data_IF_420278200139
#
_entry.id   IF_420278200139
#
_cell.length_a   1.000
_cell.length_b   1.000
_cell.length_c   1.000
_cell.angle_alpha   90.00
_cell.angle_beta   90.00
_cell.angle_gamma   90.00
#
_symmetry.space_group_name_H-M   'P 1'
#
loop_
_entity.id
_entity.type
_entity.pdbx_description
1 polymer ?
#
# COMPACT_ATOMS: atom_id res chain seq x y z
N UNK A 1 -46.20 -4.94 14.31
CA UNK A 1 -45.38 -3.90 14.20
C UNK A 1 -44.62 -3.16 12.85
N UNK A 2 -45.13 -2.48 11.71
CA UNK A 2 -44.84 -2.55 10.66
C UNK A 2 -43.97 -1.24 10.37
N UNK A 3 -42.43 -2.10 9.64
CA UNK A 3 -41.39 -0.98 9.92
C UNK A 3 -41.18 -0.43 8.59
N UNK A 4 -41.62 1.32 8.78
CA UNK A 4 -42.20 1.77 7.41
C UNK A 4 -40.47 2.17 7.18
N UNK A 5 -40.66 1.53 5.90
CA UNK A 5 -39.30 1.58 4.89
C UNK A 5 -39.09 3.16 4.56
N UNK A 6 -38.16 3.49 4.97
CA UNK A 6 -38.18 4.77 4.33
C UNK A 6 -38.05 4.94 2.72
N UNK A 7 -38.61 5.58 2.07
CA UNK A 7 -38.27 5.54 0.58
C UNK A 7 -36.27 6.49 0.27
N UNK A 8 -36.01 5.72 -0.74
CA UNK A 8 -34.85 5.90 -0.75
C UNK A 8 -35.12 7.25 -1.01
N UNK A 9 -33.42 7.81 -0.77
CA UNK A 9 -33.63 9.47 -1.62
C UNK A 9 -33.43 9.42 -3.46
N UNK A 10 -34.14 10.68 -3.06
CA UNK A 10 -34.45 10.76 -4.78
C UNK A 10 -32.97 11.23 -5.65
N UNK A 11 -32.56 10.42 -6.77
CA UNK A 11 -31.72 10.23 -7.37
C UNK A 11 -31.92 11.77 -7.90
N UNK A 12 -30.63 12.48 -7.39
CA UNK A 12 -30.54 13.75 -8.61
C UNK A 12 -30.21 13.46 -9.88
N UNK A 13 -30.91 13.89 -10.84
CA UNK A 13 -30.93 14.29 -12.12
C UNK A 13 -29.51 14.41 -12.47
N UNK A 14 -28.96 13.57 -13.07
CA UNK A 14 -27.61 13.51 -13.86
C UNK A 14 -27.87 14.80 -15.08
N UNK A 15 -28.49 15.94 -14.75
CA UNK A 15 -28.65 16.98 -16.07
C UNK A 15 -28.04 17.91 -15.52
N UNK A 16 -26.76 18.69 -16.06
CA UNK A 16 -26.19 19.79 -15.36
C UNK A 16 -25.62 19.24 -13.55
N UNK A 17 -24.38 18.73 -13.99
CA UNK A 17 -23.13 19.18 -13.13
C UNK A 17 -22.96 21.02 -13.70
N UNK A 18 -22.99 21.34 -12.21
CA UNK A 18 -22.59 22.87 -12.40
C UNK A 18 -20.81 22.53 -12.68
N UNK A 19 -20.72 23.56 -14.17
CA UNK A 19 -19.44 23.39 -14.73
C UNK A 19 -18.73 24.26 -13.49
N UNK A 20 -18.72 24.91 -12.72
CA UNK A 20 -18.09 25.35 -11.61
C UNK A 20 -17.44 23.80 -10.72
N UNK A 21 -18.01 23.05 -10.40
CA UNK A 21 -17.81 22.16 -9.56
C UNK A 21 -16.79 21.20 -9.97
N UNK A 22 -17.31 20.93 -12.18
CA UNK A 22 -16.69 20.54 -12.74
C UNK A 22 -15.25 20.94 -12.85
N UNK A 23 -14.64 22.10 -13.24
CA UNK A 23 -13.45 22.97 -13.27
C UNK A 23 -12.94 22.51 -11.75
N UNK A 24 -13.70 22.88 -10.79
CA UNK A 24 -13.08 22.28 -9.57
C UNK A 24 -12.61 20.98 -9.59
N UNK A 25 -13.34 20.39 -9.78
CA UNK A 25 -12.86 18.76 -9.92
C UNK A 25 -11.73 18.80 -10.79
N UNK A 26 -11.68 18.94 -12.33
CA UNK A 26 -10.66 19.31 -13.14
C UNK A 26 -9.50 19.32 -12.66
N UNK A 27 -9.52 20.84 -11.99
CA UNK A 27 -8.32 21.86 -11.33
C UNK A 27 -7.50 20.72 -10.64
N UNK A 28 -8.67 20.06 -9.57
CA UNK A 28 -8.23 19.35 -8.08
C UNK A 28 -7.01 17.95 -8.93
N UNK A 29 -7.11 17.87 -10.34
CA UNK A 29 -6.48 16.63 -10.98
C UNK A 29 -5.78 17.47 -12.10
N UNK A 30 -5.31 18.62 -11.91
CA UNK A 30 -4.69 18.83 -13.41
C UNK A 30 -5.06 18.97 -14.75
N UNK A 31 -6.52 18.39 -15.07
CA UNK A 31 -7.48 17.78 -16.53
C UNK A 31 -8.26 18.99 -17.02
N UNK A 32 -7.50 20.68 -16.54
CA UNK A 32 -8.32 21.08 -17.18
C UNK A 32 -7.80 21.80 -18.58
N UNK A 33 -8.91 22.62 -19.73
CA UNK A 33 -8.65 22.56 -21.03
C UNK A 33 -7.26 23.43 -21.14
N UNK A 34 -6.71 24.40 -20.25
CA UNK A 34 -5.61 25.12 -20.32
C UNK A 34 -4.85 24.19 -19.40
N UNK A 35 -4.65 23.35 -19.28
CA UNK A 35 -3.51 21.94 -18.44
C UNK A 35 -2.90 21.65 -19.99
N UNK A 36 -2.18 23.04 -20.57
CA UNK A 36 -0.99 23.12 -21.37
C UNK A 36 -0.20 21.62 -21.12
N UNK A 37 0.64 21.27 -22.57
CA UNK A 37 1.53 20.12 -22.07
C UNK A 37 2.70 20.33 -21.48
N UNK A 38 2.80 20.16 -20.16
CA UNK A 38 3.87 20.39 -19.52
C UNK A 38 4.11 18.71 -18.56
N UNK A 39 5.44 18.68 -18.78
CA UNK A 39 5.30 17.27 -18.65
C UNK A 39 5.32 16.67 -17.33
N UNK A 40 4.00 15.93 -17.55
CA UNK A 40 3.69 15.37 -16.00
C UNK A 40 4.68 14.93 -15.13
N UNK A 41 4.45 15.71 -13.65
CA UNK A 41 5.92 15.24 -12.60
C UNK A 41 5.36 13.61 -13.04
N UNK A 42 6.61 13.48 -13.00
CA UNK A 42 6.85 11.47 -12.93
C UNK A 42 6.66 10.98 -11.56
N UNK A 43 5.24 11.06 -11.17
CA UNK A 43 5.12 10.35 -10.49
C UNK A 43 5.00 8.93 -11.09
N UNK A 44 6.11 8.51 -11.36
CA UNK A 44 6.44 6.85 -11.59
C UNK A 44 4.96 6.15 -10.42
N UNK A 45 3.93 5.93 -11.69
CA UNK A 45 2.90 5.22 -11.49
C UNK A 45 3.10 3.87 -11.61
N UNK A 46 4.12 3.63 -10.30
CA UNK A 46 4.06 1.97 -9.87
C UNK A 46 2.84 1.28 -9.84
N UNK A 47 2.69 0.96 -10.88
CA UNK A 47 1.23 -0.08 -11.13
C UNK A 47 1.32 -1.07 -9.65
N UNK A 48 0.40 -0.63 -8.63
CA UNK A 48 -0.37 -0.73 -7.50
C UNK A 48 0.09 -2.66 -7.64
N UNK A 49 -0.61 -2.98 -8.44
CA UNK A 49 -0.02 -4.41 -8.90
C UNK A 49 1.69 -5.06 -8.93
N UNK A 50 2.44 -4.08 -9.33
CA UNK A 50 3.51 -4.14 -9.69
C UNK A 50 4.51 -4.24 -7.48
N UNK A 51 3.66 -3.06 -6.68
CA UNK A 51 4.30 -2.80 -5.44
C UNK A 51 3.78 -4.14 -4.86
N UNK A 52 2.54 -4.51 -4.88
CA UNK A 52 1.92 -5.98 -4.11
C UNK A 52 2.74 -7.16 -4.49
N UNK A 53 3.25 -7.27 -5.72
CA UNK A 53 3.64 -8.69 -5.76
C UNK A 53 5.01 -8.43 -5.85
N UNK A 54 6.30 -6.79 -5.55
CA UNK A 54 7.02 -7.04 -5.10
C UNK A 54 7.27 -7.26 -3.48
N UNK A 55 6.15 -6.75 -2.94
CA UNK A 55 5.99 -7.09 -1.12
C UNK A 55 6.06 -8.44 -0.77
N UNK A 56 5.12 -9.52 -2.10
CA UNK A 56 4.91 -10.70 -1.85
C UNK A 56 6.13 -11.21 -1.96
N UNK A 57 7.09 -11.15 -2.98
CA UNK A 57 8.54 -11.39 -3.18
C UNK A 57 9.45 -11.06 -1.99
N UNK A 58 9.95 -9.84 -1.56
CA UNK A 58 10.19 -9.91 -0.37
C UNK A 58 9.85 -10.42 0.69
N UNK A 59 8.57 -10.81 0.82
CA UNK A 59 8.09 -10.95 2.12
C UNK A 59 8.69 -12.97 2.05
N UNK A 60 8.27 -13.46 0.60
CA UNK A 60 8.75 -14.77 0.42
C UNK A 60 10.65 -15.38 0.86
N UNK A 61 11.18 -13.89 0.53
CA UNK A 61 12.45 -14.19 0.66
C UNK A 61 12.96 -13.93 2.39
N UNK A 62 12.48 -13.21 2.73
CA UNK A 62 12.44 -12.96 4.15
C UNK A 62 11.65 -14.57 5.08
N UNK A 63 10.48 -15.23 4.49
CA UNK A 63 10.57 -16.39 5.22
C UNK A 63 11.41 -17.03 5.30
N UNK A 64 11.79 -17.69 3.72
CA UNK A 64 13.10 -18.51 3.32
C UNK A 64 14.35 -18.68 3.81
N UNK A 65 14.72 -17.08 4.04
CA UNK A 65 15.97 -16.40 5.01
C UNK A 65 15.87 -16.73 6.27
N UNK A 66 14.26 -16.77 6.66
CA UNK A 66 13.89 -16.91 8.05
C UNK A 66 14.39 -18.74 8.64
N UNK A 67 13.46 -19.28 7.87
CA UNK A 67 13.95 -20.99 7.32
C UNK A 67 15.29 -21.74 7.40
N UNK A 68 15.82 -20.93 6.60
CA UNK A 68 17.67 -21.46 6.65
C UNK A 68 18.17 -21.12 7.89
N UNK A 69 18.04 -19.53 8.21
CA UNK A 69 18.89 -19.18 9.84
C UNK A 69 18.38 -20.17 10.96
N UNK A 70 17.10 -20.31 10.75
CA UNK A 70 16.69 -21.46 11.86
C UNK A 70 17.59 -22.90 11.80
N UNK A 71 17.18 -23.87 10.53
CA UNK A 71 17.64 -24.70 10.41
C UNK A 71 19.36 -24.63 10.32
N UNK A 72 20.02 -23.50 10.15
CA UNK A 72 21.53 -23.44 10.23
C UNK A 72 21.79 -23.27 12.07
N UNK A 73 20.74 -22.55 12.55
CA UNK A 73 21.32 -22.25 14.30
C UNK A 73 21.04 -23.91 14.53
N UNK A 74 19.93 -24.38 14.09
CA UNK A 74 19.67 -26.14 15.35
C UNK A 74 21.23 -26.58 14.54
N UNK A 75 21.66 -26.77 13.43
CA UNK A 75 22.71 -27.35 13.35
C UNK A 75 23.75 -27.13 14.03
N UNK A 76 24.25 -26.06 14.53
CA UNK A 76 25.13 -25.36 14.99
C UNK A 76 25.22 -25.38 16.60
N UNK A 77 26.16 -24.95 17.79
CA UNK A 77 26.69 -24.76 19.06
C UNK A 77 27.02 -23.95 19.40
N UNK A 78 27.15 -23.30 20.38
CA UNK A 78 28.38 -22.26 21.13
C UNK A 78 27.58 -20.97 20.17
N UNK A 79 28.93 -20.59 20.16
CA UNK A 79 29.00 -18.99 19.37
C UNK A 79 28.39 -18.80 18.34
N UNK A 80 28.52 -19.75 17.47
CA UNK A 80 27.76 -20.16 15.75
C UNK A 80 26.71 -20.04 16.13
N UNK A 81 25.94 -20.72 16.77
CA UNK A 81 24.52 -20.57 17.08
C UNK A 81 23.96 -19.61 17.23
N UNK A 82 24.79 -18.61 18.54
CA UNK A 82 24.56 -17.30 19.04
C UNK A 82 24.15 -16.03 17.62
N UNK A 83 25.32 -16.87 16.67
CA UNK A 83 25.60 -15.47 15.53
C UNK A 83 24.35 -15.84 14.62
N UNK A 84 23.83 -17.29 14.17
CA UNK A 84 22.82 -17.87 13.77
C UNK A 84 21.26 -17.26 13.62
N UNK A 85 21.50 -17.20 15.06
CA UNK A 85 19.96 -16.69 16.18
C UNK A 85 20.09 -15.01 16.17
N UNK A 86 21.15 -14.22 15.86
CA UNK A 86 21.64 -13.18 15.52
C UNK A 86 21.05 -12.52 13.86
N UNK A 87 21.18 -13.30 13.08
CA UNK A 87 20.78 -13.31 11.72
C UNK A 87 19.48 -13.36 11.43
N UNK A 88 18.77 -14.46 12.36
CA UNK A 88 16.85 -14.72 13.02
C UNK A 88 16.55 -13.37 13.20
N UNK A 89 17.27 -12.81 14.08
CA UNK A 89 16.65 -11.52 14.76
C UNK A 89 17.00 -10.17 13.94
N UNK A 90 17.49 -10.21 13.07
CA UNK A 90 17.87 -9.52 11.86
C UNK A 90 16.70 -9.34 10.70
N UNK A 91 16.21 -10.64 10.50
CA UNK A 91 15.35 -10.84 9.65
C UNK A 91 13.85 -10.57 10.26
N UNK A 92 13.86 -10.96 11.61
CA UNK A 92 12.21 -10.58 11.86
C UNK A 92 12.61 -8.80 12.23
N UNK A 93 13.30 -7.98 12.38
CA UNK A 93 13.60 -6.57 12.48
C UNK A 93 13.30 -6.17 11.19
N UNK A 94 13.63 -6.83 10.04
CA UNK A 94 13.34 -6.24 8.30
C UNK A 94 11.77 -6.30 8.47
N UNK A 95 11.10 -7.59 8.97
CA UNK A 95 9.62 -7.95 8.82
C UNK A 95 8.86 -6.97 9.56
N UNK A 96 9.11 -6.10 10.60
CA UNK A 96 9.01 -5.11 11.78
C UNK A 96 9.00 -3.93 10.81
N UNK A 97 10.04 -3.68 10.22
CA UNK A 97 10.32 -2.56 9.00
C UNK A 97 9.42 -2.74 8.26
N UNK A 98 9.39 -3.61 7.19
CA UNK A 98 8.03 -3.63 6.08
C UNK A 98 6.68 -3.30 6.75
N UNK A 99 6.31 -4.22 7.88
CA UNK A 99 4.89 -3.95 8.01
C UNK A 99 4.30 -2.24 8.65
N UNK A 100 5.97 -1.47 9.43
CA UNK A 100 5.31 -0.49 9.38
C UNK A 100 5.47 0.29 8.37
N UNK A 101 6.04 0.22 7.36
CA UNK A 101 6.15 1.17 5.87
C UNK A 101 4.42 0.85 5.42
N UNK A 102 4.40 -0.30 5.30
CA UNK A 102 2.62 -1.07 4.94
C UNK A 102 1.75 -0.19 5.48
N UNK A 103 1.66 -0.12 7.01
CA UNK A 103 0.70 0.51 8.11
C UNK A 103 0.90 2.28 7.29
N UNK A 104 2.09 2.78 7.37
CA UNK A 104 1.89 3.88 7.08
C UNK A 104 1.29 3.94 5.77
N UNK A 105 1.61 3.52 4.92
CA UNK A 105 1.00 3.60 3.44
C UNK A 105 -0.63 3.67 3.43
N UNK A 106 -0.91 2.98 4.04
CA UNK A 106 -2.43 2.87 4.70
C UNK A 106 -3.31 4.07 5.11
N UNK A 107 -2.40 4.43 6.08
CA UNK A 107 -3.06 5.89 6.68
C UNK A 107 -3.31 7.15 5.03
N UNK A 108 -2.02 7.24 4.73
CA UNK A 108 -2.01 7.91 3.57
C UNK A 108 -3.37 8.17 2.35
N UNK A 109 -3.96 6.66 2.12
CA UNK A 109 -4.79 6.36 1.37
C UNK A 109 -6.25 6.91 2.01
N UNK A 110 -6.87 7.16 3.10
CA UNK A 110 -7.74 7.60 3.95
C UNK A 110 -8.14 9.03 4.34
N UNK A 111 -6.89 9.62 4.11
CA UNK A 111 -6.78 11.21 3.73
C UNK A 111 -7.57 11.98 2.97
#
# INVERSE_FOLDING_TARGET
MFKITPNPPATPNVESIDPRIVDRALSHYNLGPDAGSKPAPAIVRHDPLNQEDALVNVYSILKSAAATAYENADNQTGSNRQVAMGVVHLIELAQLRMDSVLDRQAVSVNG
#
